data_IF_916572262498
#
_entry.id   IF_916572262498
#
_cell.length_a   1.000
_cell.length_b   1.000
_cell.length_c   1.000
_cell.angle_alpha   90.00
_cell.angle_beta   90.00
_cell.angle_gamma   90.00
#
_symmetry.space_group_name_H-M   'P 1'
#
loop_
_entity.id
_entity.type
_entity.pdbx_description
1 polymer ?
#
# COMPACT_ATOMS: atom_id res chain seq x y z
N UNK A 1 -11.03 -1.23 -12.39
CA UNK A 1 -12.01 -0.91 -10.66
C UNK A 1 -10.81 -0.04 -10.23
N UNK A 2 -10.98 1.32 -10.17
CA UNK A 2 -10.29 2.37 -9.73
C UNK A 2 -11.21 2.39 -8.10
N UNK A 3 -9.59 2.10 -6.86
CA UNK A 3 -11.13 1.78 -5.75
C UNK A 3 -11.27 3.39 -5.24
N UNK A 4 -12.10 3.58 -4.65
CA UNK A 4 -12.52 5.26 -4.29
C UNK A 4 -11.81 5.44 -3.27
N UNK A 5 -11.74 6.77 -3.06
CA UNK A 5 -11.17 7.50 -1.61
C UNK A 5 -12.06 6.97 -0.48
N UNK A 6 -11.64 6.78 0.85
CA UNK A 6 -12.12 6.14 1.70
C UNK A 6 -13.02 7.68 2.52
N UNK A 7 -12.34 8.92 2.25
CA UNK A 7 -13.24 10.04 2.24
C UNK A 7 -15.00 10.11 1.37
N UNK A 8 -14.97 9.62 0.14
CA UNK A 8 -15.67 9.51 -0.19
C UNK A 8 -16.94 8.90 -0.35
N UNK A 9 -17.00 7.83 0.47
CA UNK A 9 -17.42 6.29 0.78
C UNK A 9 -17.97 7.00 2.14
N UNK A 10 -17.67 7.82 2.93
CA UNK A 10 -18.48 8.10 4.53
C UNK A 10 -19.65 9.02 3.53
N UNK A 11 -20.44 8.48 4.83
CA UNK A 11 -22.04 8.79 4.19
C UNK A 11 -22.52 10.57 5.36
N UNK A 12 -21.76 10.80 6.53
CA UNK A 12 -21.54 11.80 7.15
C UNK A 12 -20.47 12.73 6.23
N UNK A 13 -20.79 13.94 5.72
CA UNK A 13 -20.07 14.91 4.95
C UNK A 13 -20.00 16.09 5.73
N UNK A 14 -20.90 16.54 6.56
CA UNK A 14 -20.61 17.81 7.42
C UNK A 14 -21.34 17.02 8.94
N UNK A 15 -20.80 18.22 9.82
CA UNK A 15 -21.44 17.71 11.04
C UNK A 15 -22.54 19.03 11.30
N UNK A 16 -23.58 18.14 11.72
CA UNK A 16 -25.05 18.86 11.99
C UNK A 16 -25.43 20.66 12.73
N UNK A 17 -24.14 20.35 13.93
CA UNK A 17 -23.77 21.12 14.63
C UNK A 17 -23.91 22.36 14.11
N UNK A 18 -22.67 22.37 12.59
CA UNK A 18 -21.87 23.57 12.18
C UNK A 18 -23.11 23.87 11.16
N UNK A 19 -23.92 23.25 10.78
CA UNK A 19 -25.42 23.89 9.61
C UNK A 19 -26.33 24.68 10.92
N UNK A 20 -26.98 24.13 12.22
CA UNK A 20 -27.75 25.01 13.24
C UNK A 20 -26.96 25.88 13.73
N UNK A 21 -25.67 25.77 14.32
CA UNK A 21 -24.73 27.27 14.41
C UNK A 21 -24.83 28.76 13.54
N UNK A 22 -25.09 28.29 12.47
CA UNK A 22 -24.91 29.53 11.31
C UNK A 22 -26.60 30.31 11.33
N UNK A 23 -27.53 29.35 11.67
CA UNK A 23 -28.79 30.16 11.99
C UNK A 23 -29.29 30.98 13.86
N UNK A 24 -28.12 30.54 14.40
CA UNK A 24 -28.57 31.27 15.87
C UNK A 24 -27.52 32.52 15.83
N UNK A 25 -28.51 32.95 16.65
CA UNK A 25 -27.93 34.37 16.97
C UNK A 25 -26.77 34.02 18.14
N UNK A 26 -25.40 34.70 17.67
CA UNK A 26 -24.54 34.55 18.33
C UNK A 26 -24.52 34.75 20.06
N UNK A 27 -25.11 35.34 19.91
CA UNK A 27 -26.12 35.70 21.96
C UNK A 27 -26.79 34.60 22.43
N UNK A 28 -27.34 33.80 22.01
CA UNK A 28 -27.69 32.63 22.07
C UNK A 28 -27.40 31.66 22.21
N UNK A 29 -26.21 31.10 20.67
CA UNK A 29 -25.11 30.14 20.54
C UNK A 29 -24.68 29.30 21.71
N UNK A 30 -24.34 29.46 22.86
CA UNK A 30 -23.86 28.83 24.00
C UNK A 30 -25.12 28.49 25.13
N UNK A 31 -26.30 28.83 24.69
CA UNK A 31 -27.67 28.43 25.46
C UNK A 31 -28.15 27.41 24.60
N UNK A 32 -28.13 27.32 23.25
CA UNK A 32 -28.78 26.24 22.32
C UNK A 32 -27.46 25.02 22.42
N UNK A 33 -26.45 25.38 22.76
CA UNK A 33 -25.10 24.37 22.42
C UNK A 33 -25.28 23.57 24.19
N UNK A 34 -25.63 24.42 24.95
CA UNK A 34 -25.62 23.45 25.66
C UNK A 34 -27.53 22.96 26.28
N UNK A 35 -28.17 23.42 25.98
CA UNK A 35 -29.45 22.78 25.45
C UNK A 35 -29.16 21.26 24.72
N UNK A 36 -28.90 21.21 23.48
CA UNK A 36 -28.29 20.37 23.14
C UNK A 36 -27.45 19.24 23.56
N UNK A 37 -26.91 19.33 24.10
CA UNK A 37 -25.67 18.59 24.99
C UNK A 37 -24.24 18.88 24.01
N UNK A 38 -23.96 19.79 25.21
CA UNK A 38 -22.45 20.18 24.72
C UNK A 38 -21.31 18.85 24.63
N UNK A 39 -21.20 18.16 25.44
CA UNK A 39 -20.46 17.06 25.10
C UNK A 39 -20.94 15.90 23.99
N UNK A 40 -22.00 15.81 23.85
CA UNK A 40 -21.93 14.76 22.27
C UNK A 40 -22.02 15.81 20.69
N UNK A 41 -22.18 17.27 21.11
CA UNK A 41 -21.20 18.16 19.79
C UNK A 41 -20.01 17.80 19.76
N UNK A 42 -18.93 18.40 21.06
CA UNK A 42 -17.76 18.28 21.13
C UNK A 42 -16.95 16.27 20.85
N UNK A 43 -17.77 15.47 21.03
CA UNK A 43 -17.67 14.06 21.06
C UNK A 43 -17.83 13.60 19.33
N UNK A 44 -19.17 14.41 19.10
CA UNK A 44 -18.71 13.90 17.35
C UNK A 44 -17.68 14.76 16.53
N UNK A 45 -17.13 16.24 17.07
CA UNK A 45 -16.62 16.62 16.40
C UNK A 45 -15.09 16.00 16.38
N UNK A 46 -14.91 15.63 17.62
CA UNK A 46 -13.44 14.77 17.79
C UNK A 46 -13.80 13.78 16.82
N UNK A 47 -15.03 12.80 16.80
CA UNK A 47 -14.72 11.55 15.80
C UNK A 47 -15.04 11.46 14.43
N UNK A 48 -15.51 13.40 14.00
CA UNK A 48 -15.33 13.61 12.45
C UNK A 48 -13.60 13.52 12.19
N UNK A 49 -12.88 14.29 13.41
CA UNK A 49 -11.48 14.51 13.08
C UNK A 49 -10.98 13.07 13.41
N UNK A 50 -11.27 11.98 13.72
CA UNK A 50 -10.46 10.91 13.96
C UNK A 50 -10.70 10.21 12.48
N UNK A 51 -11.95 10.03 12.13
CA UNK A 51 -12.22 9.46 11.00
C UNK A 51 -11.72 10.36 9.75
N UNK A 52 -11.44 11.80 9.72
CA UNK A 52 -10.51 12.43 8.59
C UNK A 52 -8.94 11.56 8.45
N UNK A 53 -8.52 11.65 9.87
CA UNK A 53 -7.48 10.92 10.00
C UNK A 53 -7.20 9.66 9.28
N UNK A 54 -8.30 8.99 9.65
CA UNK A 54 -8.36 7.38 9.57
C UNK A 54 -8.56 7.79 7.72
N UNK A 55 -9.45 7.97 7.26
CA UNK A 55 -9.36 8.30 5.51
C UNK A 55 -7.54 8.37 4.81
N UNK A 56 -7.17 9.32 5.32
CA UNK A 56 -5.73 10.13 5.11
C UNK A 56 -4.80 8.62 5.42
N UNK A 57 -4.62 7.88 6.67
CA UNK A 57 -3.78 6.79 6.66
C UNK A 57 -3.96 5.86 5.80
N UNK A 58 -5.31 5.09 5.55
CA UNK A 58 -6.03 4.86 4.30
C UNK A 58 -5.55 4.95 3.03
N UNK A 59 -5.45 6.26 2.33
CA UNK A 59 -5.28 6.79 1.18
C UNK A 59 -3.53 6.60 1.24
N UNK A 60 -2.62 6.80 2.32
CA UNK A 60 -1.15 6.58 2.35
C UNK A 60 -0.94 5.05 2.18
N UNK A 61 -1.43 3.76 2.97
CA UNK A 61 -1.33 2.71 3.11
C UNK A 61 -1.40 2.00 1.75
N UNK A 62 -2.82 2.60 0.96
CA UNK A 62 -3.00 2.21 -0.22
C UNK A 62 -1.75 2.55 -1.44
N UNK A 63 -1.59 3.49 -0.98
CA UNK A 63 -0.22 4.55 -1.96
C UNK A 63 0.64 4.07 -2.11
N UNK A 64 1.12 2.83 -1.13
CA UNK A 64 2.22 2.22 -0.35
C UNK A 64 2.08 0.97 -1.21
N UNK A 65 1.00 0.16 -0.92
CA UNK A 65 0.50 -1.02 -1.33
C UNK A 65 0.73 -1.18 -2.47
N UNK A 66 -0.09 0.00 -3.28
CA UNK A 66 0.23 -0.06 -4.75
C UNK A 66 1.61 0.25 -5.43
N UNK A 67 2.49 0.77 -5.01
CA UNK A 67 4.15 1.16 -5.18
C UNK A 67 4.75 0.24 -4.74
N UNK A 68 4.46 -0.69 -3.93
CA UNK A 68 4.74 -2.32 -3.48
C UNK A 68 4.44 -3.42 -4.88
N UNK A 69 3.35 -3.39 -5.09
CA UNK A 69 2.96 -4.31 -5.82
C UNK A 69 3.17 -3.76 -7.43
N UNK A 70 3.43 -2.87 -7.66
CA UNK A 70 3.83 -2.23 -8.85
C UNK A 70 5.36 -3.06 -9.11
N UNK A 71 5.98 -2.77 -8.00
CA UNK A 71 7.45 -2.86 -8.00
C UNK A 71 7.83 -4.36 -7.99
N UNK A 72 7.25 -5.01 -7.33
CA UNK A 72 7.01 -6.51 -7.60
C UNK A 72 6.53 -7.09 -9.01
N UNK A 73 5.84 -6.44 -9.58
CA UNK A 73 5.39 -6.66 -10.98
C UNK A 73 6.89 -6.39 -11.61
N UNK A 74 7.66 -5.42 -11.67
CA UNK A 74 8.75 -4.98 -12.65
C UNK A 74 9.77 -6.42 -12.34
N UNK A 75 9.81 -6.93 -11.40
CA UNK A 75 10.12 -8.18 -11.07
C UNK A 75 10.23 -9.59 -11.56
N UNK A 76 9.08 -9.41 -11.68
CA UNK A 76 7.98 -10.57 -12.49
C UNK A 76 8.07 -10.38 -14.02
N UNK A 77 9.25 -10.78 -14.22
CA UNK A 77 9.60 -10.81 -15.67
C UNK A 77 9.56 -12.38 -16.13
N UNK A 78 9.18 -12.63 -17.12
CA UNK A 78 9.00 -13.82 -17.54
C UNK A 78 10.33 -14.18 -18.30
N UNK A 79 11.45 -13.62 -18.48
CA UNK A 79 12.63 -13.43 -19.63
C UNK A 79 13.75 -13.34 -18.20
N UNK A 80 12.98 -13.35 -16.87
CA UNK A 80 14.47 -13.28 -15.66
C UNK A 80 14.32 -14.41 -15.01
N UNK A 81 13.48 -15.53 -15.14
CA UNK A 81 13.69 -17.00 -14.71
C UNK A 81 14.50 -17.30 -15.58
N UNK A 82 14.54 -17.31 -17.05
CA UNK A 82 15.40 -17.70 -18.00
C UNK A 82 17.00 -17.01 -17.95
N UNK A 83 16.90 -16.12 -17.76
CA UNK A 83 18.17 -15.21 -17.41
C UNK A 83 18.56 -15.68 -16.07
N UNK A 84 18.26 -15.72 -14.84
CA UNK A 84 18.76 -16.87 -13.59
C UNK A 84 19.10 -18.38 -14.14
N UNK A 85 18.67 -18.90 -14.79
CA UNK A 85 18.97 -19.88 -15.38
C UNK A 85 20.53 -19.87 -15.90
N UNK A 86 20.21 -19.39 -16.81
CA UNK A 86 21.60 -19.04 -17.92
C UNK A 86 22.73 -18.71 -17.24
N UNK A 87 22.33 -17.74 -15.81
CA UNK A 87 23.47 -17.37 -14.44
C UNK A 87 24.37 -18.80 -13.64
N UNK A 88 22.62 -19.21 -13.66
CA UNK A 88 23.18 -20.59 -12.69
C UNK A 88 24.18 -21.46 -13.81
N UNK A 89 24.04 -21.39 -14.54
CA UNK A 89 24.64 -22.42 -16.03
C UNK A 89 26.18 -21.76 -16.00
N UNK A 90 26.44 -20.70 -16.16
CA UNK A 90 27.76 -19.63 -16.59
C UNK A 90 28.41 -20.25 -15.22
N UNK A 91 27.81 -19.69 -13.73
CA UNK A 91 28.76 -19.96 -12.78
C UNK A 91 28.64 -21.32 -12.70
N UNK A 92 28.05 -22.46 -12.63
CA UNK A 92 28.44 -23.69 -12.32
C UNK A 92 29.63 -23.93 -13.41
N UNK A 93 29.67 -23.57 -14.71
CA UNK A 93 30.93 -23.91 -15.59
C UNK A 93 32.32 -23.36 -15.21
N UNK A 94 32.09 -22.00 -14.57
CA UNK A 94 33.14 -21.31 -14.31
C UNK A 94 33.62 -21.69 -13.20
N UNK A 95 32.71 -22.24 -11.96
CA UNK A 95 32.83 -23.25 -11.12
C UNK A 95 34.02 -24.39 -11.18
N UNK A 96 33.27 -25.11 -12.19
CA UNK A 96 34.08 -26.47 -12.67
C UNK A 96 35.22 -26.08 -13.82
N UNK A 97 35.83 -25.01 -14.36
CA UNK A 97 36.67 -24.32 -14.61
C UNK A 97 37.73 -24.59 -13.49
N UNK A 98 37.04 -23.82 -12.97
CA UNK A 98 38.32 -23.27 -12.04
C UNK A 98 38.65 -24.65 -10.73
N UNK A 99 37.90 -25.74 -10.70
CA UNK A 99 38.04 -26.71 -9.81
C UNK A 99 38.97 -28.02 -10.76
N UNK A 100 38.88 -27.67 -12.07
CA UNK A 100 40.12 -28.80 -12.22
C UNK A 100 40.00 -29.73 -13.05
N UNK A 101 38.24 -29.96 -13.34
CA UNK A 101 37.06 -31.02 -13.65
C UNK A 101 36.93 -31.66 -14.92
N UNK A 102 37.92 -31.01 -15.67
CA UNK A 102 37.81 -31.14 -17.46
C UNK A 102 38.62 -32.46 -17.87
N UNK A 103 38.74 -33.53 -17.16
CA UNK A 103 39.31 -34.48 -16.91
C UNK A 103 39.11 -36.02 -18.00
N UNK A 104 37.72 -36.18 -17.70
CA UNK A 104 37.18 -37.22 -18.16
C UNK A 104 36.40 -37.39 -19.16
N UNK A 105 36.16 -36.36 -20.12
CA UNK A 105 34.78 -36.86 -21.52
C UNK A 105 35.63 -36.37 -22.56
N UNK A 106 36.97 -37.12 -22.83
CA UNK A 106 37.41 -37.35 -24.36
C UNK A 106 38.50 -38.50 -24.46
N UNK A 107 38.25 -40.05 -23.53
CA UNK A 107 38.72 -40.85 -23.33
C UNK A 107 38.14 -41.96 -23.58
N UNK A 108 36.61 -41.98 -24.16
CA UNK A 108 36.04 -43.68 -24.31
C UNK A 108 35.43 -43.68 -26.34
N UNK A 109 36.06 -43.71 -26.84
CA UNK A 109 35.72 -43.46 -28.40
C UNK A 109 37.23 -44.26 -29.74
N UNK A 110 37.31 -45.70 -29.89
CA UNK A 110 38.14 -46.04 -30.38
C UNK A 110 39.40 -46.66 -30.22
N UNK A 111 40.02 -47.79 -30.48
CA UNK A 111 40.22 -48.72 -31.48
C UNK A 111 40.37 -49.93 -31.04
N UNK A 112 40.07 -50.68 -32.40
CA UNK A 112 41.55 -52.30 -32.00
C UNK A 112 40.48 -53.49 -31.07
#
# INVERSE_FOLDING_TARGET
>A
DEAMPADELRQVKQLLWHVISREINPVEEDEVRRALGASAIEENEQLMLEAAALAEIIGDVRHRTDASALSRRLYENPGRTLVEGELRLLVNSIKRFASGDFAEVSGRGGTG
#
